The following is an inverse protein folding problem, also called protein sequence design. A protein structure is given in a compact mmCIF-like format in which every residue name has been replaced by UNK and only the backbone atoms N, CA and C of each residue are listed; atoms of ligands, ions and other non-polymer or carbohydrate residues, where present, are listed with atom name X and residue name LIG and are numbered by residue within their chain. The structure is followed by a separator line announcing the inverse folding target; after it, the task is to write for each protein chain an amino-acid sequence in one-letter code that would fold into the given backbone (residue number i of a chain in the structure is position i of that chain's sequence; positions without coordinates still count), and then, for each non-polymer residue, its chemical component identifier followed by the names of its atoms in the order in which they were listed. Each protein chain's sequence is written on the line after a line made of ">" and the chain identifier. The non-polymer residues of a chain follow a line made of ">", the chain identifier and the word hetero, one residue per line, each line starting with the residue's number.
data_IF_934833259136
#
_entry.id   IF_934833259136
#
_cell.length_a   1.000
_cell.length_b   1.000
_cell.length_c   1.000
_cell.angle_alpha   90.00
_cell.angle_beta   90.00
_cell.angle_gamma   90.00
#
_symmetry.space_group_name_H-M   'P 1'
#
loop_
_entity.id
_entity.type
_entity.pdbx_description
1 polymer ?
#
# COMPACT_ATOMS: atom_id res chain seq x y z
N UNK A 1 1.55 -20.52 -7.67
CA UNK A 1 1.61 -19.17 -8.38
C UNK A 1 0.34 -18.14 -8.30
N UNK A 2 0.49 -17.42 -7.59
CA UNK A 2 -0.37 -16.18 -6.92
C UNK A 2 -0.43 -14.49 -7.18
N UNK A 3 -1.96 -14.08 -7.65
CA UNK A 3 -1.73 -12.26 -8.10
C UNK A 3 -0.62 -11.92 -7.23
N UNK A 4 -0.08 -11.00 -7.84
CA UNK A 4 0.74 -9.87 -7.53
C UNK A 4 0.58 -8.38 -7.92
N UNK A 5 0.72 -7.68 -7.25
CA UNK A 5 0.47 -6.12 -7.60
C UNK A 5 2.08 -5.44 -7.65
N UNK A 6 2.53 -5.09 -8.65
CA UNK A 6 3.65 -4.44 -9.03
C UNK A 6 3.76 -2.97 -8.78
N UNK A 7 4.86 -1.91 -8.23
CA UNK A 7 4.29 -0.53 -8.06
C UNK A 7 6.06 0.16 -8.17
N UNK A 8 6.23 1.65 -7.90
CA UNK A 8 7.10 1.98 -8.36
C UNK A 8 6.62 3.65 -7.82
N UNK A 9 7.07 3.89 -6.63
CA UNK A 9 6.91 5.05 -6.08
C UNK A 9 7.31 6.33 -5.62
N UNK A 10 7.09 7.57 -5.68
CA UNK A 10 8.33 8.48 -5.41
C UNK A 10 7.28 9.59 -4.52
N UNK A 11 7.16 9.94 -3.47
CA UNK A 11 6.18 10.48 -2.41
C UNK A 11 6.52 11.82 -2.03
N UNK A 12 6.69 12.52 -2.53
CA UNK A 12 7.17 13.82 -2.28
C UNK A 12 6.24 14.46 -1.05
N UNK A 13 5.04 14.41 -0.73
CA UNK A 13 4.31 14.78 0.62
C UNK A 13 3.82 13.76 1.70
N UNK A 14 5.25 13.14 1.63
CA UNK A 14 5.15 12.04 2.79
C UNK A 14 4.30 11.98 4.21
N UNK A 15 4.49 13.10 4.83
CA UNK A 15 3.35 13.54 5.99
C UNK A 15 2.20 13.33 5.88
N UNK A 16 1.83 13.99 4.60
CA UNK A 16 0.66 14.50 4.33
C UNK A 16 -0.37 12.48 4.07
N UNK A 17 0.49 11.96 2.80
CA UNK A 17 0.33 10.85 2.91
C UNK A 17 0.02 9.73 4.17
N UNK A 18 1.23 9.66 5.22
CA UNK A 18 1.39 9.06 6.29
C UNK A 18 -0.06 8.95 6.96
N UNK A 19 -0.68 10.79 7.15
CA UNK A 19 -1.68 11.05 7.74
C UNK A 19 -3.07 10.42 7.20
N UNK A 20 -3.07 10.67 6.21
CA UNK A 20 -4.18 9.89 4.89
C UNK A 20 -4.21 8.66 4.94
N UNK A 21 -3.11 7.81 5.14
CA UNK A 21 -3.09 6.19 5.30
C UNK A 21 -3.58 5.70 6.94
N UNK A 22 -2.82 6.54 7.87
CA UNK A 22 -3.24 6.39 9.11
C UNK A 22 -4.89 5.94 8.99
N UNK A 23 -5.83 7.34 8.42
CA UNK A 23 -6.98 7.63 9.04
C UNK A 23 -7.60 6.32 8.21
N UNK A 24 -7.25 5.81 6.54
CA UNK A 24 -7.68 4.74 6.32
C UNK A 24 -7.73 3.50 6.95
N UNK A 25 -6.38 3.20 8.03
CA UNK A 25 -6.06 1.95 7.98
C UNK A 25 -6.79 1.82 9.06
N UNK A 26 -7.08 2.78 10.33
CA UNK A 26 -8.17 3.02 11.18
C UNK A 26 -9.58 3.19 11.10
N UNK A 27 -9.89 2.93 10.04
CA UNK A 27 -11.28 2.81 9.30
C UNK A 27 -11.63 1.58 8.97
N UNK A 28 -10.47 0.66 7.97
CA UNK A 28 -10.82 -0.43 7.83
C UNK A 28 -9.94 -1.68 8.83
N UNK A 29 -9.81 -1.36 10.06
CA UNK A 29 -9.34 -2.07 11.11
C UNK A 29 -8.20 -2.52 10.89
N UNK A 30 -7.35 -1.76 9.72
CA UNK A 30 -5.01 -2.33 9.29
C UNK A 30 -4.73 -2.05 10.81
N UNK A 31 -3.80 -2.65 10.84
CA UNK A 31 -2.67 -2.24 11.78
C UNK A 31 -1.46 -1.39 10.98
N UNK A 32 -0.76 0.05 10.86
CA UNK A 32 -0.36 0.82 9.91
C UNK A 32 0.79 0.84 10.71
N UNK A 33 1.91 0.30 10.68
CA UNK A 33 3.46 0.87 11.34
C UNK A 33 4.27 1.46 9.86
N UNK A 34 5.43 2.31 10.09
CA UNK A 34 6.23 2.71 9.68
C UNK A 34 6.73 3.76 10.24
N UNK A 35 7.99 4.71 9.23
CA UNK A 35 8.44 5.50 9.70
C UNK A 35 8.97 6.73 8.81
N UNK A 36 10.21 7.22 8.48
CA UNK A 36 10.29 8.55 7.72
C UNK A 36 10.51 7.93 6.38
N UNK A 37 11.03 6.73 5.96
CA UNK A 37 10.85 6.23 4.69
C UNK A 37 10.38 5.24 3.92
N UNK A 38 9.29 4.94 4.59
CA UNK A 38 8.19 3.59 4.25
C UNK A 38 6.92 3.42 5.70
N UNK A 39 5.87 3.09 4.90
CA UNK A 39 4.86 2.40 5.62
C UNK A 39 4.64 1.12 5.43
N UNK A 40 3.96 0.45 6.48
CA UNK A 40 3.70 -1.28 6.02
C UNK A 40 2.54 -1.17 6.78
N UNK A 41 1.45 -1.90 6.00
CA UNK A 41 -0.16 -1.68 5.78
C UNK A 41 0.23 -3.04 6.34
N UNK A 42 -0.44 -3.57 7.48
CA UNK A 42 -1.00 -5.20 8.06
C UNK A 42 -2.82 -5.10 8.13
N UNK A 43 -2.79 -5.92 6.90
CA UNK A 43 -4.18 -6.63 6.28
C UNK A 43 -4.43 -7.15 7.85
N UNK A 44 -3.83 -7.86 8.38
CA UNK A 44 -4.23 -9.37 9.29
C UNK A 44 -4.93 -10.20 8.67
N UNK A 45 -5.12 -10.61 7.30
CA UNK A 45 -5.63 -11.67 6.15
C UNK A 45 -4.85 -12.38 6.20
N UNK A 46 -5.48 -13.89 6.38
CA UNK A 46 -4.76 -14.78 5.88
C UNK A 46 -4.87 -14.78 4.70
N UNK A 47 -3.19 -15.21 3.97
CA UNK A 47 -3.33 -15.23 2.35
C UNK A 47 -2.97 -14.20 1.59
N UNK A 48 -2.68 -12.71 2.69
CA UNK A 48 -2.56 -11.62 1.98
C UNK A 48 -0.72 -11.09 2.49
N UNK A 49 -0.07 -10.79 1.58
CA UNK A 49 1.12 -10.29 2.48
C UNK A 49 0.83 -8.61 2.67
N UNK A 50 1.71 -8.37 3.79
CA UNK A 50 1.37 -7.17 4.12
C UNK A 50 2.26 -5.90 2.86
N UNK A 51 1.33 -4.95 2.62
CA UNK A 51 1.86 -4.06 1.85
C UNK A 51 2.68 -2.69 2.17
N UNK A 52 4.14 -2.73 1.80
CA UNK A 52 4.98 -1.80 2.12
C UNK A 52 5.29 -0.80 1.20
N UNK A 53 4.75 0.26 1.40
CA UNK A 53 5.26 1.35 0.71
C UNK A 53 6.22 2.02 1.21
N UNK A 54 7.64 2.18 0.07
CA UNK A 54 8.81 3.57 0.16
C UNK A 54 8.27 4.35 -0.09
N UNK A 55 9.04 5.43 0.57
CA UNK A 55 8.73 7.37 -0.29
C UNK A 55 9.35 7.08 -0.96
N UNK A 56 10.49 6.42 -1.66
CA UNK A 56 10.52 6.22 -2.98
C UNK A 56 11.46 5.15 -3.47
N UNK A 57 11.38 4.36 -4.16
CA UNK A 57 11.54 3.09 -4.99
C UNK A 57 10.38 2.28 -5.50
N UNK A 58 11.09 0.67 -5.99
CA UNK A 58 9.88 -0.18 -6.02
C UNK A 58 9.69 -0.95 -5.01
N UNK A 59 8.50 -1.83 -5.71
CA UNK A 59 7.43 -2.97 -4.49
C UNK A 59 6.63 -3.98 -5.36
N UNK A 60 6.56 -4.37 -4.56
CA UNK A 60 5.50 -6.08 -4.98
C UNK A 60 4.66 -6.31 -3.38
N UNK A 61 3.50 -7.28 -4.09
CA UNK A 61 2.50 -7.68 -3.07
C UNK A 61 1.79 -8.39 -3.29
N UNK A 62 2.21 -9.28 -2.91
CA UNK A 62 0.99 -11.08 -3.47
C UNK A 62 -0.18 -11.18 -2.34
N UNK A 63 -1.41 -11.05 -3.20
CA UNK A 63 -2.64 -10.55 -2.44
C UNK A 63 -3.44 -11.81 -2.98
N UNK A 64 -2.86 -12.79 -3.81
CA UNK A 64 -3.47 -13.89 -4.24
C UNK A 64 -4.71 -13.27 -4.31
N UNK A 65 -5.54 -12.24 -5.02
CA UNK A 65 -7.21 -12.11 -5.03
C UNK A 65 -7.63 -12.18 -4.36
N UNK A 66 -7.29 -12.28 -2.71
CA UNK A 66 -8.08 -12.32 -1.73
C UNK A 66 -9.03 -11.13 -1.56
N UNK A 67 -10.43 -10.79 -1.88
CA UNK A 67 -10.96 -9.71 -1.45
C UNK A 67 -11.42 -9.45 0.22
N UNK A 68 -11.57 -8.27 0.49
CA UNK A 68 -11.19 -7.12 -0.01
C UNK A 68 -9.86 -6.62 -0.10
N UNK A 69 -9.14 -7.07 0.16
CA UNK A 69 -7.71 -6.78 0.37
C UNK A 69 -7.03 -6.47 -0.53
N UNK A 70 -7.28 -7.04 -1.95
CA UNK A 70 -6.58 -6.99 -2.64
C UNK A 70 -6.85 -5.58 -3.69
N UNK A 71 -8.21 -5.40 -3.47
CA UNK A 71 -9.05 -3.89 -3.93
C UNK A 71 -8.64 -3.00 -3.69
N UNK A 72 -8.53 -3.00 -1.98
CA UNK A 72 -7.95 -1.98 -0.91
C UNK A 72 -6.81 -1.21 -1.50
N UNK A 73 -5.70 -2.77 -1.51
CA UNK A 73 -4.23 -1.87 -2.15
C UNK A 73 -4.01 -1.69 -3.38
N UNK A 74 -5.32 -1.81 -3.98
CA UNK A 74 -5.21 -1.48 -5.96
C UNK A 74 -5.56 0.25 -5.26
N UNK A 75 -6.78 0.40 -4.39
CA UNK A 75 -6.73 1.25 -3.89
C UNK A 75 -6.24 2.79 -3.40
N UNK A 76 -5.15 2.02 -2.31
CA UNK A 76 -4.20 2.57 -1.37
C UNK A 76 -3.03 3.31 -2.69
N UNK A 77 -2.69 2.08 -3.27
CA UNK A 77 -1.55 2.51 -4.24
C UNK A 77 -1.84 3.56 -5.51
N UNK A 78 -2.88 3.21 -5.79
CA UNK A 78 -3.36 4.21 -6.56
C UNK A 78 -4.07 5.87 -6.00
N UNK A 79 -4.39 6.16 -4.70
CA UNK A 79 -4.79 7.18 -4.06
C UNK A 79 -3.28 7.64 -3.70
N UNK A 80 -1.96 6.99 -3.62
CA UNK A 80 -0.78 7.28 -3.49
C UNK A 80 -0.23 8.39 -4.41
N UNK A 81 -0.74 8.51 -5.63
CA UNK A 81 -0.53 9.21 -6.91
C UNK A 81 -0.87 10.55 -6.52
N UNK A 82 -1.98 10.47 -5.07
CA UNK A 82 -2.35 12.56 -4.52
C UNK A 82 -0.85 12.86 -4.61
N UNK A 83 0.02 12.17 -3.43
CA UNK A 83 0.77 12.71 -2.89
C UNK A 83 2.57 12.62 -3.57
N UNK A 84 2.42 12.19 -4.77
CA UNK A 84 3.41 12.26 -5.52
C UNK A 84 3.61 11.57 -7.00
N UNK A 85 4.20 10.54 -7.35
CA UNK A 85 4.51 9.21 -8.39
C UNK A 85 4.70 7.94 -7.85
N UNK A 86 3.27 7.66 -8.87
CA UNK A 86 3.22 6.18 -8.31
C UNK A 86 2.67 5.54 -9.98
N UNK A 87 3.60 4.56 -9.99
CA UNK A 87 3.05 3.20 -11.22
C UNK A 87 2.38 2.15 -10.78
N UNK A 88 1.51 1.40 -11.27
CA UNK A 88 0.75 0.27 -10.41
C UNK A 88 0.44 -0.58 -11.61
N UNK A 89 1.04 -1.85 -11.95
CA UNK A 89 0.79 -2.77 -12.98
C UNK A 89 0.51 -4.56 -11.61
N UNK A 90 0.06 -5.39 -12.70
CA UNK A 90 -0.58 -6.69 -11.98
C UNK A 90 -0.09 -7.75 -13.17
N UNK A 91 0.49 -8.81 -12.79
CA UNK A 91 0.86 -9.77 -12.98
C UNK A 91 -0.20 -11.10 -14.32
#
# INVERSE_FOLDING_TARGET
>A
MGHTVYYVTRIDRWEEFRGFLGKICEGLGFRLVGGDDYVLILPECYGVEPLKIKKNGEGFVKTNLIEPCHSIYLLVLHSASSFGSVEVWED
#
